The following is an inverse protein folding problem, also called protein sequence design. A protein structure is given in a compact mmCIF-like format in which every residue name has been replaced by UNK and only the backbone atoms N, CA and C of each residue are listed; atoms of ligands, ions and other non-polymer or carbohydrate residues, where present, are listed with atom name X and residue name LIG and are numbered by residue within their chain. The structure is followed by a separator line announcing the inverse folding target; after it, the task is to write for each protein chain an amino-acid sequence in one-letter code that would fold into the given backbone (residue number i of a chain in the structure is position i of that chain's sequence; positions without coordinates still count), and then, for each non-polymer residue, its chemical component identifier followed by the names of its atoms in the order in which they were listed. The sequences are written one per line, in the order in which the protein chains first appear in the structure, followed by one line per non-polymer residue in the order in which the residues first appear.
data_IF_828942617181
#
_entry.id   IF_828942617181
#
_cell.length_a   1.000
_cell.length_b   1.000
_cell.length_c   1.000
_cell.angle_alpha   90.00
_cell.angle_beta   90.00
_cell.angle_gamma   90.00
#
_symmetry.space_group_name_H-M   'P 1'
#
loop_
_entity.id
_entity.type
_entity.pdbx_description
1 polymer ?
#
# COMPACT_ATOMS: atom_id res chain seq x y z
N UNK A 1 -43.66 -0.49 8.23
CA UNK A 1 -42.34 -1.22 7.85
C UNK A 1 -41.13 0.12 7.40
N UNK A 2 -41.09 1.02 7.96
CA UNK A 2 -40.64 2.31 7.78
C UNK A 2 -39.43 3.40 8.65
N UNK A 3 -39.42 2.96 10.00
CA UNK A 3 -38.86 3.80 10.44
C UNK A 3 -37.26 3.74 10.69
N UNK A 4 -36.87 2.49 10.40
CA UNK A 4 -35.48 2.09 10.61
C UNK A 4 -35.03 2.46 9.63
N UNK A 5 -35.28 2.68 8.40
CA UNK A 5 -34.71 3.01 7.19
C UNK A 5 -33.88 4.10 7.58
N UNK A 6 -35.06 5.13 7.72
CA UNK A 6 -34.33 6.59 8.18
C UNK A 6 -33.36 6.71 9.13
N UNK A 7 -33.39 6.25 10.41
CA UNK A 7 -32.60 5.64 11.14
C UNK A 7 -31.03 5.34 10.31
N UNK A 8 -31.02 4.27 9.77
CA UNK A 8 -29.69 3.54 8.42
C UNK A 8 -29.07 4.69 8.04
N UNK A 9 -29.91 5.49 7.09
CA UNK A 9 -29.49 6.58 6.23
C UNK A 9 -28.84 7.77 7.26
N UNK A 10 -29.53 8.15 8.46
CA UNK A 10 -28.66 9.17 9.30
C UNK A 10 -27.87 8.55 10.13
N UNK A 11 -27.29 7.43 10.17
CA UNK A 11 -26.04 6.82 10.94
C UNK A 11 -25.17 6.58 9.50
N UNK A 12 -25.43 6.42 8.87
CA UNK A 12 -25.12 6.46 6.94
C UNK A 12 -23.96 7.90 7.01
N UNK A 13 -24.70 8.88 6.95
CA UNK A 13 -24.25 10.16 6.62
C UNK A 13 -23.26 10.52 7.65
N UNK A 14 -23.95 9.60 9.30
CA UNK A 14 -22.86 10.35 10.17
C UNK A 14 -21.64 9.68 10.36
N UNK A 15 -21.46 8.42 9.86
CA UNK A 15 -20.22 8.03 9.50
C UNK A 15 -19.30 8.50 8.68
N UNK A 16 -20.40 8.62 7.31
CA UNK A 16 -19.37 9.25 6.11
C UNK A 16 -18.75 10.70 6.78
N UNK A 17 -19.80 11.36 7.57
CA UNK A 17 -19.30 13.15 7.95
C UNK A 17 -17.70 12.71 8.87
N UNK A 18 -18.18 11.95 9.69
CA UNK A 18 -16.84 11.60 10.79
C UNK A 18 -15.54 10.85 9.86
N UNK A 19 -15.60 10.16 8.67
CA UNK A 19 -14.66 9.55 7.88
C UNK A 19 -14.51 10.75 7.46
N UNK A 20 -14.99 11.40 6.68
CA UNK A 20 -14.40 12.86 6.03
C UNK A 20 -13.87 13.96 6.61
N UNK A 21 -14.51 13.88 7.62
CA UNK A 21 -13.52 14.85 9.12
C UNK A 21 -12.16 14.43 9.84
N UNK A 22 -12.20 12.96 9.87
CA UNK A 22 -10.97 12.11 10.40
C UNK A 22 -9.85 12.43 9.15
N UNK A 23 -10.49 11.65 7.59
CA UNK A 23 -9.65 11.88 6.40
C UNK A 23 -9.08 13.09 6.13
N UNK A 24 -10.39 14.17 6.50
CA UNK A 24 -9.92 15.91 6.17
C UNK A 24 -8.76 16.36 7.43
N UNK A 25 -8.89 15.75 8.25
CA UNK A 25 -8.17 16.19 9.44
C UNK A 25 -6.71 16.00 9.30
N UNK A 26 -6.53 14.23 8.80
CA UNK A 26 -4.70 13.97 8.27
C UNK A 26 -4.54 14.71 7.21
N UNK A 27 -5.37 14.53 6.43
CA UNK A 27 -4.90 15.48 4.93
C UNK A 27 -4.91 17.16 5.59
N UNK A 28 -5.09 17.86 6.51
CA UNK A 28 -5.04 19.01 6.82
C UNK A 28 -3.78 19.34 7.92
N UNK A 29 -3.32 18.14 8.28
CA UNK A 29 -1.99 18.08 8.96
C UNK A 29 -1.30 17.82 8.00
N UNK A 30 -0.73 16.95 7.19
CA UNK A 30 -0.62 17.02 5.74
C UNK A 30 -0.01 17.58 5.17
N UNK A 31 -1.05 18.44 4.60
CA UNK A 31 -0.86 20.02 3.98
C UNK A 31 -0.60 20.90 4.57
N UNK A 32 -1.21 21.12 6.20
CA UNK A 32 -0.90 22.33 6.93
C UNK A 32 0.79 22.58 7.34
N UNK A 33 1.45 21.68 7.19
CA UNK A 33 3.00 21.80 7.36
C UNK A 33 4.16 21.52 6.57
N UNK A 34 3.54 20.71 5.08
CA UNK A 34 4.64 20.08 4.09
C UNK A 34 4.60 20.87 2.81
N UNK A 35 4.62 22.01 2.56
CA UNK A 35 4.89 23.07 1.78
C UNK A 35 6.80 23.33 1.79
N UNK A 36 7.12 22.84 2.48
CA UNK A 36 9.16 22.23 2.33
C UNK A 36 8.80 21.21 1.57
N UNK A 37 9.26 21.15 0.07
CA UNK A 37 9.46 20.42 -0.63
C UNK A 37 10.19 18.79 -0.66
N UNK A 38 11.09 18.73 0.57
CA UNK A 38 12.25 18.41 1.56
C UNK A 38 11.00 17.24 2.07
N UNK A 39 10.77 17.46 2.77
CA UNK A 39 9.69 16.91 3.42
C UNK A 39 8.82 15.98 3.24
N UNK A 40 8.31 16.28 1.86
CA UNK A 40 6.95 15.71 0.89
C UNK A 40 8.17 14.09 0.31
N UNK A 41 8.98 14.41 -0.17
CA UNK A 41 10.21 13.33 -0.85
C UNK A 41 10.45 12.17 0.70
N UNK A 42 10.97 12.77 1.45
CA UNK A 42 11.29 12.27 2.98
C UNK A 42 10.16 11.05 2.98
N UNK A 43 8.65 11.58 3.17
CA UNK A 43 7.77 10.75 3.61
C UNK A 43 7.59 9.83 2.97
N UNK A 44 6.94 10.06 1.53
CA UNK A 44 6.55 9.45 0.69
C UNK A 44 8.04 8.25 0.14
N UNK A 45 9.48 8.21 0.67
CA UNK A 45 10.44 7.35 0.69
C UNK A 45 10.46 6.93 1.76
N UNK A 46 10.04 7.19 3.21
CA UNK A 46 9.62 6.19 4.40
C UNK A 46 8.64 5.37 4.38
N UNK A 47 7.59 5.67 3.73
CA UNK A 47 6.56 5.05 3.30
C UNK A 47 7.06 3.87 2.22
N UNK A 48 7.83 4.54 0.97
CA UNK A 48 7.64 2.97 -0.40
C UNK A 48 8.61 2.34 0.61
N UNK A 49 9.73 2.72 1.55
CA UNK A 49 10.88 2.03 2.52
C UNK A 49 9.88 0.77 3.16
N UNK A 50 8.65 0.99 3.90
CA UNK A 50 7.95 0.63 4.44
C UNK A 50 7.05 -0.38 3.76
N UNK A 51 6.75 0.29 2.98
CA UNK A 51 6.16 -0.70 1.68
C UNK A 51 6.64 -1.84 1.11
N UNK A 52 8.19 -1.64 0.76
CA UNK A 52 8.91 -2.51 0.22
C UNK A 52 9.02 -3.83 1.50
N UNK A 53 9.58 -3.09 2.72
CA UNK A 53 10.20 -3.88 3.73
C UNK A 53 9.19 -4.75 4.40
N UNK A 54 7.71 -4.53 3.89
CA UNK A 54 6.56 -5.55 4.40
C UNK A 54 6.26 -6.25 3.07
N UNK A 55 6.26 -5.77 1.83
CA UNK A 55 6.12 -6.70 0.43
C UNK A 55 7.32 -8.10 0.88
N UNK A 56 8.62 -7.46 1.07
CA UNK A 56 9.84 -8.86 1.14
C UNK A 56 9.40 -9.56 2.29
N UNK A 57 8.49 -9.46 3.13
CA UNK A 57 8.55 -10.12 4.40
C UNK A 57 7.48 -11.01 4.16
N UNK A 58 6.61 -10.38 3.36
CA UNK A 58 5.10 -11.33 2.75
C UNK A 58 5.15 -12.25 1.95
N UNK A 59 6.75 -11.66 0.77
CA UNK A 59 7.56 -12.70 -0.11
C UNK A 59 7.90 -14.07 0.08
N UNK A 60 8.71 -13.77 1.74
CA UNK A 60 9.31 -14.70 2.29
C UNK A 60 8.05 -15.74 3.17
N UNK A 61 7.36 -15.15 3.41
CA UNK A 61 6.05 -16.44 4.15
C UNK A 61 5.72 -16.97 2.67
N UNK A 62 5.41 -16.29 1.90
CA UNK A 62 4.67 -16.72 0.43
C UNK A 62 5.88 -17.84 -0.10
N UNK A 63 6.98 -18.14 -0.19
CA UNK A 63 8.34 -18.33 -0.66
C UNK A 63 7.71 -19.94 0.46
N UNK A 64 7.64 -19.76 1.23
CA UNK A 64 7.25 -20.72 2.65
C UNK A 64 6.17 -21.62 2.62
N UNK A 65 5.51 -20.72 2.31
CA UNK A 65 4.17 -21.26 2.32
C UNK A 65 3.83 -22.27 1.10
N UNK A 66 4.85 -21.52 -0.20
CA UNK A 66 5.01 -22.34 -1.51
C UNK A 66 5.77 -24.05 -1.58
N UNK A 67 6.65 -23.76 -0.52
CA UNK A 67 7.52 -24.83 -0.17
C UNK A 67 6.66 -25.93 0.57
N UNK A 68 5.42 -25.71 1.56
CA UNK A 68 4.91 -26.70 1.94
C UNK A 68 3.68 -26.88 1.46
N UNK A 69 2.79 -26.27 -0.04
CA UNK A 69 2.09 -26.70 -0.32
C UNK A 69 2.76 -27.58 -1.66
N UNK A 70 3.83 -27.60 -2.24
CA UNK A 70 4.51 -28.37 -3.03
C UNK A 70 4.33 -30.09 -3.03
N UNK A 71 3.58 -30.71 -3.93
CA UNK A 71 4.18 -32.46 -3.60
C UNK A 71 4.99 -32.66 -4.31
N UNK A 72 5.80 -31.96 -5.11
CA UNK A 72 6.94 -32.34 -6.13
C UNK A 72 8.83 -31.26 -6.07
N UNK A 73 9.48 -32.08 -5.83
CA UNK A 73 10.70 -31.59 -5.15
C UNK A 73 10.85 -30.24 -6.51
N UNK A 74 11.99 -29.50 -6.05
CA UNK A 74 12.57 -28.13 -6.78
C UNK A 74 13.34 -28.10 -7.76
N UNK A 75 13.60 -28.24 -8.96
CA UNK A 75 14.93 -28.24 -9.58
C UNK A 75 15.45 -27.24 -9.61
N UNK A 76 17.08 -27.29 -9.45
CA UNK A 76 17.51 -26.16 -9.41
C UNK A 76 17.66 -25.01 -9.49
N UNK A 77 16.79 -24.85 -10.59
CA UNK A 77 16.24 -23.41 -11.22
C UNK A 77 15.12 -22.42 -10.77
N UNK A 78 14.29 -23.72 -10.70
CA UNK A 78 12.52 -23.25 -10.28
C UNK A 78 12.57 -22.84 -9.07
N UNK A 79 13.62 -22.55 -8.18
CA UNK A 79 12.89 -22.12 -6.60
C UNK A 79 13.06 -20.64 -6.44
N UNK A 80 12.21 -20.03 -5.75
CA UNK A 80 11.86 -18.98 -6.12
C UNK A 80 12.83 -18.30 -4.90
N UNK A 81 13.72 -17.37 -5.08
CA UNK A 81 14.46 -16.81 -4.05
C UNK A 81 13.86 -15.13 -3.96
N UNK A 82 13.84 -14.72 -2.59
CA UNK A 82 13.71 -13.86 -2.08
C UNK A 82 14.46 -12.83 -2.76
N UNK A 83 15.46 -12.93 -3.08
CA UNK A 83 16.54 -11.83 -3.66
C UNK A 83 16.08 -11.18 -5.06
N UNK A 84 14.87 -12.38 -6.07
CA UNK A 84 14.40 -11.80 -6.81
C UNK A 84 13.32 -11.13 -6.61
N UNK A 85 12.41 -11.32 -5.45
CA UNK A 85 11.04 -10.31 -5.64
C UNK A 85 11.86 -9.30 -5.37
N UNK A 86 13.01 -8.83 -4.74
CA UNK A 86 13.63 -8.04 -4.14
C UNK A 86 13.67 -6.87 -5.61
N UNK A 87 14.61 -7.75 -6.52
CA UNK A 87 14.73 -7.03 -7.57
C UNK A 87 13.53 -6.55 -8.30
N UNK A 88 12.01 -7.40 -8.42
CA UNK A 88 11.29 -7.62 -9.50
C UNK A 88 10.41 -6.00 -8.44
N UNK A 89 10.30 -5.86 -7.24
CA UNK A 89 9.82 -4.97 -6.48
C UNK A 89 10.17 -3.52 -6.52
N UNK A 90 11.66 -3.35 -6.50
CA UNK A 90 12.32 -2.20 -7.01
C UNK A 90 12.25 -2.20 -8.71
N UNK A 91 12.40 -3.04 -9.51
CA UNK A 91 11.53 -2.93 -10.56
C UNK A 91 10.19 -2.11 -11.12
N UNK A 92 9.34 -2.46 -10.35
CA UNK A 92 7.64 -2.42 -10.57
C UNK A 92 7.85 -0.85 -9.73
N UNK A 93 8.56 -0.70 -8.41
CA UNK A 93 8.68 0.60 -8.02
C UNK A 93 8.95 2.03 -9.11
N UNK A 94 10.27 1.19 -9.62
CA UNK A 94 10.77 1.89 -10.69
C UNK A 94 9.72 2.43 -11.78
N UNK A 95 9.16 1.77 -12.14
CA UNK A 95 8.49 1.69 -13.07
C UNK A 95 6.60 2.15 -12.68
N UNK A 96 6.06 2.03 -12.12
CA UNK A 96 5.42 3.14 -10.87
C UNK A 96 5.86 4.49 -10.72
N UNK A 97 6.76 4.31 -10.59
CA UNK A 97 7.34 6.51 -10.29
C UNK A 97 7.25 7.06 -11.72
N UNK A 98 7.79 6.10 -12.56
CA UNK A 98 7.98 6.98 -14.27
C UNK A 98 6.56 6.79 -14.98
N UNK A 99 5.69 5.89 -14.66
CA UNK A 99 4.19 6.15 -15.09
C UNK A 99 3.51 7.46 -14.39
N UNK A 100 3.57 7.69 -13.09
CA UNK A 100 3.31 8.65 -12.19
C UNK A 100 3.58 9.97 -13.04
N UNK A 101 4.97 10.39 -13.17
CA UNK A 101 5.40 11.27 -13.37
C UNK A 101 4.77 12.03 -15.18
N UNK A 102 4.64 11.43 -16.20
CA UNK A 102 3.97 10.72 -17.35
C UNK A 102 2.54 10.92 -17.85
N UNK A 103 1.63 10.98 -16.43
CA UNK A 103 0.12 11.22 -15.81
C UNK A 103 -0.02 12.72 -15.39
N UNK A 104 1.15 13.25 -15.60
CA UNK A 104 0.98 14.94 -15.06
C UNK A 104 1.36 15.81 -15.91
N UNK A 105 1.64 15.36 -17.24
CA UNK A 105 1.88 16.56 -18.44
C UNK A 105 0.71 16.34 -19.71
#
# INVERSE_FOLDING_TARGET
MSWGYFSRIRLFRLVLLNMAFAGASELVREVGMDWMSQDIAARLSTRAAQGIGAGLLTARLGIKAMELCRPLPWLEQDKPRLGDFRRELLGQLKEALQKGGNKSA
#
